data_IF_024402226130
#
_entry.id   IF_024402226130
#
_cell.length_a   1.000
_cell.length_b   1.000
_cell.length_c   1.000
_cell.angle_alpha   90.00
_cell.angle_beta   90.00
_cell.angle_gamma   90.00
#
_symmetry.space_group_name_H-M   'P 1'
#
loop_
_entity.id
_entity.type
_entity.pdbx_description
1 polymer ?
#
# COMPACT_ATOMS: atom_id res chain seq x y z
N UNK A 1 -18.71 14.78 -5.51
CA UNK A 1 -18.70 13.70 -5.81
C UNK A 1 -17.22 12.81 -5.50
N UNK A 2 -17.31 12.52 -4.46
CA UNK A 2 -16.15 12.38 -3.46
C UNK A 2 -15.24 10.95 -4.42
N UNK A 3 -14.46 10.46 -5.45
CA UNK A 3 -13.62 10.26 -5.36
C UNK A 3 -12.93 9.73 -3.99
N UNK A 4 -12.31 8.36 -3.92
CA UNK A 4 -11.75 7.64 -3.18
C UNK A 4 -10.37 8.35 -2.69
N UNK A 5 -10.09 8.76 -1.79
CA UNK A 5 -8.56 9.63 -1.90
C UNK A 5 -7.56 8.34 -1.82
N UNK A 6 -6.73 8.41 -2.75
CA UNK A 6 -5.30 7.79 -2.66
C UNK A 6 -4.80 7.77 -1.84
N UNK A 7 -4.12 6.09 -1.65
CA UNK A 7 -3.72 5.65 -0.69
C UNK A 7 -2.14 5.37 -0.99
N UNK A 8 -1.10 5.89 -0.43
CA UNK A 8 0.00 6.24 -0.50
C UNK A 8 0.95 5.24 0.21
N UNK A 9 1.90 4.45 -0.10
CA UNK A 9 3.45 3.93 0.52
C UNK A 9 3.96 4.61 1.18
N UNK A 10 4.35 5.05 2.18
CA UNK A 10 5.36 6.30 2.82
C UNK A 10 6.33 5.72 3.10
N UNK A 11 6.08 4.20 3.73
CA UNK A 11 7.99 3.78 4.34
C UNK A 11 7.02 2.47 3.29
N UNK A 12 8.49 1.95 3.50
CA UNK A 12 8.40 0.50 3.25
C UNK A 12 9.85 -0.86 3.74
N UNK A 13 9.48 -1.53 4.53
CA UNK A 13 10.45 -2.90 5.11
C UNK A 13 11.15 -3.57 3.81
N UNK A 14 10.61 -3.63 2.72
CA UNK A 14 11.22 -4.45 1.56
C UNK A 14 12.10 -3.85 1.00
N UNK A 15 13.41 -5.02 1.30
CA UNK A 15 15.05 -4.96 1.06
C UNK A 15 15.31 -4.74 -0.73
N UNK A 16 14.01 -5.04 -1.45
CA UNK A 16 14.50 -4.73 -2.93
C UNK A 16 13.50 -3.62 -3.38
N UNK A 17 13.40 -2.91 -2.86
CA UNK A 17 12.98 -1.34 -3.20
C UNK A 17 13.33 -1.09 -4.81
N UNK A 18 13.01 -1.00 -5.99
CA UNK A 18 13.24 -0.43 -6.78
C UNK A 18 12.35 0.62 -7.07
N UNK A 19 11.51 1.01 -6.48
CA UNK A 19 10.28 1.78 -6.88
C UNK A 19 9.87 3.10 -5.82
N UNK A 20 9.15 4.30 -6.03
CA UNK A 20 9.45 5.31 -5.51
C UNK A 20 7.29 5.69 -5.88
N UNK A 21 7.08 6.28 -5.35
CA UNK A 21 5.70 7.23 -5.39
C UNK A 21 4.80 5.81 -5.24
N UNK A 22 4.54 4.93 -4.57
CA UNK A 22 3.47 3.73 -4.58
C UNK A 22 2.67 4.22 -4.25
N UNK A 23 1.41 4.16 -5.08
CA UNK A 23 0.31 4.46 -4.95
C UNK A 23 -1.12 3.43 -5.02
N UNK A 24 -1.93 3.40 -4.28
CA UNK A 24 -3.20 2.68 -4.81
C UNK A 24 -4.17 3.20 -4.92
N UNK A 25 -4.77 3.56 -6.12
CA UNK A 25 -6.06 4.17 -6.48
C UNK A 25 -7.07 2.88 -6.40
N UNK A 26 -8.63 3.19 -5.05
CA UNK A 26 -9.43 2.66 -5.44
C UNK A 26 -10.84 2.71 -6.49
N UNK A 27 -11.09 2.02 -7.57
CA UNK A 27 -12.09 1.79 -8.27
C UNK A 27 -13.41 1.34 -7.65
N UNK A 28 -13.45 0.19 -7.18
CA UNK A 28 -14.75 -0.11 -6.62
C UNK A 28 -14.30 -1.40 -5.21
N UNK A 29 -15.31 -1.39 -4.48
CA UNK A 29 -14.82 -2.59 -3.12
C UNK A 29 -16.31 -3.06 -2.82
N UNK A 30 -16.49 -4.28 -2.70
CA UNK A 30 -17.08 -5.22 -1.54
C UNK A 30 -17.16 -5.82 -0.78
N UNK A 31 -18.22 -6.49 0.00
CA UNK A 31 -17.58 -7.19 1.45
C UNK A 31 -16.62 -8.50 1.02
N UNK A 32 -16.30 -8.90 0.05
CA UNK A 32 -15.59 -9.74 -0.62
C UNK A 32 -14.20 -9.66 -1.71
N UNK A 33 -14.06 -8.43 -1.93
CA UNK A 33 -13.44 -7.93 -3.45
C UNK A 33 -13.16 -6.32 -3.14
N UNK A 34 -11.81 -6.30 -3.48
CA UNK A 34 -11.39 -4.54 -4.00
C UNK A 34 -10.93 -4.30 -5.11
N UNK A 35 -11.21 -3.84 -6.40
CA UNK A 35 -10.53 -3.72 -7.46
C UNK A 35 -9.67 -1.93 -7.49
N UNK A 36 -8.51 -2.15 -7.31
CA UNK A 36 -8.01 -0.82 -7.70
C UNK A 36 -6.82 -0.75 -8.70
N UNK A 37 -6.20 0.23 -8.91
CA UNK A 37 -4.72 0.36 -9.34
C UNK A 37 -3.85 1.10 -8.69
N UNK A 38 -2.81 0.20 -8.89
CA UNK A 38 -1.60 0.43 -8.63
C UNK A 38 -0.21 1.37 -9.05
N UNK A 39 -0.17 2.38 -9.13
CA UNK A 39 1.09 2.79 -9.55
C UNK A 39 2.03 3.20 -9.14
N UNK A 40 3.22 3.42 -9.32
CA UNK A 40 4.64 3.47 -9.05
C UNK A 40 5.74 4.06 -9.92
N UNK A 41 6.61 4.61 -9.82
CA UNK A 41 7.55 4.86 -10.64
C UNK A 41 8.99 3.88 -10.10
N UNK A 42 9.92 3.85 -11.21
CA UNK A 42 11.31 3.40 -10.75
C UNK A 42 11.58 4.46 -10.02
N UNK A 43 12.97 3.84 -9.12
CA UNK A 43 14.03 4.85 -8.38
C UNK A 43 14.38 6.13 -9.36
N UNK A 44 14.62 6.05 -10.44
CA UNK A 44 15.53 7.05 -11.12
C UNK A 44 14.18 8.24 -11.54
N UNK A 45 13.03 7.57 -11.55
CA UNK A 45 11.63 8.77 -11.95
C UNK A 45 11.36 9.13 -13.47
N UNK A 46 12.10 7.57 -14.30
CA UNK A 46 11.91 7.65 -15.41
C UNK A 46 10.84 7.40 -16.16
N UNK A 47 10.19 6.13 -15.77
CA UNK A 47 9.09 5.40 -16.06
C UNK A 47 7.98 5.07 -14.91
N UNK A 48 6.50 5.11 -15.44
CA UNK A 48 5.51 4.81 -14.61
C UNK A 48 5.34 3.67 -14.85
N UNK A 49 4.83 2.77 -14.36
CA UNK A 49 3.96 1.55 -13.64
C UNK A 49 2.53 1.70 -13.65
N UNK A 50 1.41 1.16 -14.34
CA UNK A 50 0.20 1.29 -13.61
C UNK A 50 0.00 -0.63 -13.73
N UNK A 51 -0.72 -1.23 -12.65
CA UNK A 51 -0.99 -2.63 -12.50
C UNK A 51 -2.37 -2.39 -12.31
N UNK A 52 -3.56 -3.45 -12.70
CA UNK A 52 -4.85 -3.51 -12.15
C UNK A 52 -4.72 -4.44 -11.50
N UNK A 53 -5.39 -4.23 -10.29
CA UNK A 53 -5.00 -5.24 -9.28
C UNK A 53 -6.58 -5.51 -8.93
N UNK A 54 -6.86 -6.81 -8.49
CA UNK A 54 -8.37 -7.20 -7.24
C UNK A 54 -7.52 -7.50 -6.31
N UNK A 55 -8.26 -7.37 -5.20
CA UNK A 55 -7.42 -7.80 -3.87
C UNK A 55 -8.94 -8.66 -3.45
N UNK A 56 -8.47 -10.00 -2.51
CA UNK A 56 -10.09 -10.89 -2.25
C UNK A 56 -9.71 -10.67 -0.68
N UNK A 57 -10.76 -9.92 0.09
CA UNK A 57 -10.75 -10.44 1.42
C UNK A 57 -10.90 -12.06 1.84
N UNK A 58 -10.33 -12.26 2.93
CA UNK A 58 -10.67 -13.64 3.42
C UNK A 58 -11.80 -13.93 4.25
N UNK A 59 -12.71 -14.73 3.95
CA UNK A 59 -13.87 -14.82 4.90
C UNK A 59 -13.49 -15.73 6.25
N UNK A 60 -13.55 -14.32 7.46
CA UNK A 60 -13.72 -15.16 8.78
C UNK A 60 -12.37 -14.43 9.37
N UNK A 61 -11.53 -13.31 8.56
CA UNK A 61 -10.55 -12.52 8.52
C UNK A 61 -9.83 -11.06 8.04
N UNK A 62 -11.05 -10.75 7.90
CA UNK A 62 -10.86 -9.27 7.34
C UNK A 62 -9.99 -8.72 6.87
N UNK A 63 -8.91 -9.05 7.81
CA UNK A 63 -7.80 -7.95 7.97
C UNK A 63 -6.47 -8.52 6.67
N UNK A 64 -7.26 -9.50 5.96
CA UNK A 64 -6.03 -10.59 5.19
C UNK A 64 -6.66 -10.36 3.68
N UNK A 65 -6.62 -9.92 3.30
CA UNK A 65 -6.10 -10.14 1.80
C UNK A 65 -5.58 -10.78 0.63
N UNK A 66 -5.81 -11.61 -0.10
CA UNK A 66 -4.77 -11.88 -1.27
C UNK A 66 -5.17 -10.94 -2.80
N UNK A 67 -3.72 -10.30 -3.02
CA UNK A 67 -3.54 -9.56 -4.24
C UNK A 67 -3.20 -10.04 -5.70
N UNK A 68 -3.73 -9.80 -6.65
CA UNK A 68 -2.92 -10.38 -8.25
C UNK A 68 -3.57 -9.28 -9.02
N UNK A 69 -3.38 -9.48 -10.07
CA UNK A 69 -3.84 -9.36 -11.10
C UNK A 69 -5.14 -9.44 -11.63
N UNK A 70 -6.21 -8.45 -12.46
CA UNK A 70 -7.41 -9.31 -12.44
C UNK A 70 -7.78 -10.27 -13.16
N UNK A 71 -8.57 -11.35 -12.49
CA UNK A 71 -8.58 -12.62 -13.36
C UNK A 71 -7.30 -13.40 -13.47
N UNK A 72 -6.55 -13.22 -13.07
CA UNK A 72 -5.00 -13.61 -12.54
C UNK A 72 -4.81 -14.08 -11.28
N UNK A 73 -3.80 -15.16 -11.39
CA UNK A 73 -3.23 -15.58 -9.90
C UNK A 73 -2.79 -14.63 -8.92
N UNK A 74 -2.97 -15.09 -7.36
CA UNK A 74 -2.46 -14.30 -6.88
C UNK A 74 -0.87 -14.38 -6.05
N UNK A 75 -0.40 -13.24 -6.11
CA UNK A 75 0.76 -12.85 -6.11
C UNK A 75 0.83 -12.63 -4.85
N UNK A 76 0.64 -11.88 -4.01
CA UNK A 76 0.69 -11.46 -2.63
C UNK A 76 -0.30 -11.50 -1.87
N UNK A 77 0.14 -11.88 -0.87
CA UNK A 77 -1.10 -11.99 0.85
C UNK A 77 -0.52 -10.40 1.68
N UNK A 78 -1.53 -9.19 1.64
CA UNK A 78 -1.40 -8.15 2.35
C UNK A 78 -2.20 -8.06 3.52
N UNK A 79 -1.89 -8.25 5.06
CA UNK A 79 -2.29 -8.31 6.00
C UNK A 79 -1.86 -7.07 6.90
N UNK A 80 -3.46 -6.01 7.45
CA UNK A 80 -3.87 -4.94 7.90
C UNK A 80 -3.21 -5.54 9.24
N UNK A 81 -1.74 -5.42 9.68
CA UNK A 81 -1.81 -5.22 10.92
C UNK A 81 -1.81 -4.23 12.02
N UNK A 82 -2.35 -3.04 11.81
CA UNK A 82 -2.08 -1.44 12.49
C UNK A 82 -2.70 -0.68 11.76
N UNK A 83 -4.19 -0.12 12.43
CA UNK A 83 -4.96 1.13 11.66
C UNK A 83 -4.98 1.94 12.61
N UNK A 84 -4.96 3.38 12.29
CA UNK A 84 -5.14 4.53 12.84
C UNK A 84 -6.86 4.24 13.57
N UNK A 85 -7.24 5.18 14.28
CA UNK A 85 -8.70 4.97 14.69
C UNK A 85 -9.50 5.74 13.72
N UNK A 86 -9.19 6.82 12.79
CA UNK A 86 -9.59 7.11 11.56
C UNK A 86 -9.34 6.34 10.04
N UNK A 87 -8.67 5.59 10.37
CA UNK A 87 -8.67 4.17 8.84
C UNK A 87 -7.41 5.53 7.79
N UNK A 88 -6.97 6.76 8.45
CA UNK A 88 -6.36 7.55 7.63
C UNK A 88 -4.82 7.18 7.67
N UNK A 89 -4.42 5.96 8.47
CA UNK A 89 -3.21 5.20 7.47
C UNK A 89 -3.27 3.77 8.70
N UNK A 90 -2.36 2.94 8.00
CA UNK A 90 -2.07 1.77 8.40
C UNK A 90 -1.13 0.83 7.80
N UNK A 91 -0.50 0.08 8.61
CA UNK A 91 0.47 -0.85 8.79
C UNK A 91 0.23 -2.54 7.67
N UNK A 92 0.51 -2.56 7.09
CA UNK A 92 0.14 -3.44 6.04
C UNK A 92 1.57 -4.60 6.00
N UNK A 93 1.68 -6.07 6.70
CA UNK A 93 2.26 -7.01 6.33
C UNK A 93 1.74 -7.24 5.05
N UNK A 94 3.02 -7.60 3.96
CA UNK A 94 2.74 -7.82 2.34
C UNK A 94 4.00 -9.15 2.16
N UNK A 95 3.20 -10.10 1.77
CA UNK A 95 4.14 -11.49 2.11
C UNK A 95 3.84 -11.67 0.11
N UNK A 96 5.13 -11.96 -0.60
CA UNK A 96 5.49 -12.56 -1.68
C UNK A 96 4.48 -13.84 -1.13
N UNK A 97 3.82 -14.34 -2.51
CA UNK A 97 3.20 -15.79 -2.06
C UNK A 97 4.53 -16.87 -3.04
N UNK A 98 4.81 -16.93 -4.04
CA UNK A 98 6.02 -17.44 -4.46
C UNK A 98 7.53 -17.25 -3.48
N UNK A 99 7.65 -16.33 -3.21
CA UNK A 99 9.15 -16.23 -3.07
C UNK A 99 8.96 -16.58 -1.13
N UNK A 100 8.19 -16.32 -0.25
CA UNK A 100 7.71 -16.61 0.57
C UNK A 100 8.44 -15.19 2.22
N UNK A 101 8.90 -14.41 1.41
CA UNK A 101 9.48 -13.47 1.86
C UNK A 101 8.25 -11.97 1.88
N UNK A 102 8.42 -11.37 3.50
CA UNK A 102 7.88 -10.80 3.63
C UNK A 102 8.23 -9.35 4.14
N UNK A 103 7.54 -8.74 3.96
CA UNK A 103 8.35 -7.14 4.63
C UNK A 103 7.07 -6.01 5.21
N UNK A 104 7.10 -5.35 5.53
CA UNK A 104 5.94 -4.19 6.21
C UNK A 104 5.71 -2.89 5.20
N UNK A 105 4.53 -2.73 4.66
CA UNK A 105 4.28 -1.29 3.76
C UNK A 105 3.73 -0.50 5.04
N UNK A 106 3.75 0.84 5.07
CA UNK A 106 3.39 2.39 6.24
C UNK A 106 2.41 2.81 4.81
N UNK A 107 0.92 2.63 5.09
CA UNK A 107 0.72 3.54 4.21
C UNK A 107 -0.73 4.57 4.70
N UNK A 108 -1.12 5.28 4.12
CA UNK A 108 -1.66 6.75 4.39
C UNK A 108 -2.59 7.68 3.16
N UNK A 109 -3.86 7.47 3.35
CA UNK A 109 -4.34 8.62 2.82
C UNK A 109 -4.11 10.05 3.08
N UNK A 110 -3.55 11.25 2.11
CA UNK A 110 -3.48 12.54 2.49
C UNK A 110 -4.39 13.25 2.25
N UNK A 111 -5.25 13.37 3.01
CA UNK A 111 -6.66 14.13 2.87
C UNK A 111 -6.42 15.79 3.11
N UNK A 112 -5.07 16.08 4.19
CA UNK A 112 -5.46 17.37 4.53
C UNK A 112 -3.87 18.01 3.73
N UNK A 113 -3.24 17.36 2.93
CA UNK A 113 -1.86 17.82 2.40
C UNK A 113 -0.67 17.89 3.22
N UNK A 114 -1.17 17.17 4.18
CA UNK A 114 0.26 17.03 5.21
C UNK A 114 1.96 16.61 4.51
N UNK A 115 1.55 15.86 3.83
CA UNK A 115 2.78 14.48 3.23
C UNK A 115 3.53 13.44 4.08
N UNK A 116 2.24 13.25 5.44
CA UNK A 116 2.96 12.55 5.78
C UNK A 116 1.90 11.05 7.04
N UNK A 117 1.95 10.36 7.05
CA UNK A 117 0.62 9.68 8.19
C UNK A 117 0.99 10.31 9.59
N UNK A 118 -0.11 9.53 10.47
CA UNK A 118 -0.02 10.16 11.74
C UNK A 118 1.02 9.18 12.44
N UNK A 119 1.16 9.37 13.98
CA UNK A 119 2.30 9.44 14.53
C UNK A 119 2.18 8.21 14.60
N UNK A 120 0.73 7.76 15.33
CA UNK A 120 0.65 6.04 15.53
C UNK A 120 0.88 4.99 14.98
N UNK A 121 0.70 5.25 13.20
CA UNK A 121 0.97 4.61 12.41
C UNK A 121 2.47 4.36 12.07
N UNK A 122 3.18 5.95 12.48
CA UNK A 122 4.85 5.97 12.10
C UNK A 122 5.40 4.90 13.54
N UNK A 123 5.52 5.24 14.51
CA UNK A 123 4.89 4.43 15.94
C UNK A 123 5.56 3.20 16.16
N UNK A 124 4.27 2.39 15.40
CA UNK A 124 3.74 1.03 15.52
C UNK A 124 4.64 0.14 14.16
N UNK A 125 5.00 1.20 12.89
CA UNK A 125 6.01 0.94 11.89
C UNK A 125 7.32 0.44 12.13
N UNK A 126 7.83 1.55 13.14
CA UNK A 126 9.59 1.46 13.55
C UNK A 126 9.21 0.20 14.54
N UNK A 127 8.52 -0.06 15.33
CA UNK A 127 8.54 -1.42 16.45
C UNK A 127 8.31 -2.48 15.69
N UNK A 128 8.73 -2.79 14.20
CA UNK A 128 9.13 -3.63 13.41
C UNK A 128 10.46 -4.14 12.77
N UNK A 129 11.17 -3.02 14.17
CA UNK A 129 12.78 -3.66 13.66
C UNK A 129 13.41 -3.39 12.38
N UNK A 130 12.86 -3.26 11.43
CA UNK A 130 13.43 -3.73 9.69
C UNK A 130 13.48 -2.31 9.36
N UNK A 131 15.22 -2.22 8.64
CA UNK A 131 15.30 -1.07 7.92
C UNK A 131 14.10 -0.37 7.23
N UNK A 132 13.96 0.80 7.06
CA UNK A 132 12.76 1.40 6.87
C UNK A 132 13.12 1.92 5.18
N UNK A 133 12.61 1.82 3.89
CA UNK A 133 12.91 3.02 2.62
C UNK A 133 11.58 3.50 2.46
N UNK A 134 12.16 5.28 3.04
CA UNK A 134 11.11 6.20 2.62
C UNK A 134 11.09 6.11 0.56
N UNK A 135 9.83 5.66 0.35
CA UNK A 135 9.12 5.97 -0.54
C UNK A 135 8.39 6.53 -1.41
N UNK A 136 8.10 8.22 -0.38
CA UNK A 136 6.69 8.72 -0.38
C UNK A 136 7.46 10.45 -0.41
N UNK A 137 7.73 11.15 -1.32
CA UNK A 137 7.61 12.60 -1.13
C UNK A 137 7.13 13.61 -1.68
N UNK A 138 6.46 15.05 -1.28
CA UNK A 138 5.50 15.82 -2.11
C UNK A 138 5.37 15.48 -2.97
N UNK A 139 6.38 15.35 -4.00
CA UNK A 139 6.63 15.33 -5.24
C UNK A 139 5.42 14.56 -6.35
N UNK A 140 5.65 13.29 -5.31
CA UNK A 140 4.85 12.57 -5.72
C UNK A 140 3.13 12.85 -6.08
N UNK A 141 2.89 13.54 -5.50
CA UNK A 141 1.22 14.16 -5.54
C UNK A 141 1.05 14.79 -6.88
N UNK A 142 1.91 15.25 -7.33
CA UNK A 142 1.71 16.41 -8.70
C UNK A 142 2.78 16.00 -10.08
N UNK A 143 2.86 14.50 -10.16
CA UNK A 143 3.22 14.38 -11.23
C UNK A 143 2.65 13.01 -11.77
N UNK A 144 0.98 12.91 -11.86
CA UNK A 144 0.55 12.07 -12.44
C UNK A 144 0.13 12.03 -13.52
#
# INVERSE_FOLDING_TARGET
MNTPLPIWTYNTTDEHVYYVCKVDQRESITETSVYFNRTYQDTARTKVTTERLEGTFVTGNTSLMYVGDRGLVWEYAETLEFASDDYMCGVFEVRDIPSRVNWFDLRFQDNRGTGKPHNTCMEYFNKKQRPGHLIYWLDCETRK
#
